data_IF_586126780860
#
_entry.id   IF_586126780860
#
_cell.length_a   1.000
_cell.length_b   1.000
_cell.length_c   1.000
_cell.angle_alpha   90.00
_cell.angle_beta   90.00
_cell.angle_gamma   90.00
#
_symmetry.space_group_name_H-M   'P 1'
#
loop_
_entity.id
_entity.type
_entity.pdbx_description
1 polymer ?
#
# COMPACT_ATOMS: atom_id res chain seq x y z
N UNK A 1 -22.73 2.97 18.64
CA UNK A 1 -22.33 2.43 17.67
C UNK A 1 -20.66 3.17 17.13
N UNK A 2 -19.37 3.00 16.91
CA UNK A 2 -18.33 3.49 17.05
C UNK A 2 -18.49 4.26 15.41
N UNK A 3 -17.93 5.43 15.56
CA UNK A 3 -17.74 6.42 14.60
C UNK A 3 -17.36 6.37 13.32
N UNK A 4 -16.30 5.08 13.30
CA UNK A 4 -15.95 4.02 12.22
C UNK A 4 -16.91 3.46 11.44
N UNK A 5 -17.64 3.11 12.05
CA UNK A 5 -18.30 2.00 11.80
C UNK A 5 -19.87 3.26 10.67
N UNK A 6 -19.85 3.76 11.36
CA UNK A 6 -20.66 5.04 10.44
C UNK A 6 -20.19 5.82 9.27
N UNK A 7 -18.53 5.75 9.54
CA UNK A 7 -17.63 5.76 8.43
C UNK A 7 -18.41 4.69 7.31
N UNK A 8 -17.97 3.44 7.88
CA UNK A 8 -17.78 2.35 6.92
C UNK A 8 -19.10 2.11 5.91
N UNK A 9 -20.05 2.77 6.71
CA UNK A 9 -21.59 2.63 6.03
C UNK A 9 -21.78 3.74 5.03
N UNK A 10 -21.04 4.60 5.46
CA UNK A 10 -21.45 5.69 4.09
C UNK A 10 -20.42 5.38 2.90
N UNK A 11 -19.29 5.09 3.31
CA UNK A 11 -17.89 4.75 2.68
C UNK A 11 -18.35 4.05 0.68
N UNK A 12 -18.35 4.91 -0.13
CA UNK A 12 -18.44 3.98 -1.51
C UNK A 12 -17.99 2.68 -1.62
N UNK A 13 -18.56 1.78 -2.18
CA UNK A 13 -17.92 0.32 -2.50
C UNK A 13 -16.66 1.09 -3.83
N UNK A 14 -15.57 0.59 -3.31
CA UNK A 14 -14.18 0.53 -4.70
C UNK A 14 -14.24 -0.41 -5.76
N UNK A 15 -13.62 0.06 -6.49
CA UNK A 15 -13.58 -1.05 -7.89
C UNK A 15 -13.06 -1.83 -7.85
N UNK A 16 -13.45 -3.30 -8.01
CA UNK A 16 -12.52 -4.56 -8.49
C UNK A 16 -11.91 -4.82 -9.47
N UNK A 17 -10.38 -4.84 -9.78
CA UNK A 17 -10.09 -4.58 -11.16
C UNK A 17 -9.99 -5.95 -11.25
N UNK A 18 -9.95 -6.87 -10.74
CA UNK A 18 -9.59 -7.98 -10.80
C UNK A 18 -10.33 -8.96 -9.65
N UNK A 19 -10.96 -10.50 -9.89
CA UNK A 19 -12.01 -11.25 -8.48
C UNK A 19 -10.91 -12.16 -9.62
N UNK A 20 -10.00 -13.32 -9.43
CA UNK A 20 -9.29 -14.57 -10.11
C UNK A 20 -8.93 -15.59 -9.92
N UNK A 21 -9.11 -16.24 -10.16
CA UNK A 21 -8.84 -17.91 -9.79
C UNK A 21 -9.35 -18.10 -8.82
N UNK A 22 -8.99 -19.76 -7.52
CA UNK A 22 -10.19 -20.35 -6.90
C UNK A 22 -9.18 -20.56 -5.16
N UNK A 23 -9.75 -21.08 -4.50
CA UNK A 23 -9.03 -21.36 -3.20
C UNK A 23 -8.72 -20.01 -1.97
N UNK A 24 -8.09 -20.13 -1.45
CA UNK A 24 -7.83 -19.13 -0.36
C UNK A 24 -7.38 -17.84 -0.84
N UNK A 25 -8.34 -16.52 -0.30
CA UNK A 25 -8.29 -15.15 -0.82
C UNK A 25 -7.39 -14.31 -0.68
N UNK A 26 -6.69 -13.57 -1.58
CA UNK A 26 -5.46 -13.09 -1.31
C UNK A 26 -6.18 -11.46 -2.03
N UNK A 27 -6.37 -10.20 -1.03
CA UNK A 27 -6.74 -9.01 -1.14
C UNK A 27 -5.92 -8.03 -1.48
N UNK A 28 -5.49 -7.51 -2.97
CA UNK A 28 -4.09 -6.43 -2.96
C UNK A 28 -4.68 -4.90 -3.10
N UNK A 29 -3.58 -4.35 -2.68
CA UNK A 29 -3.92 -2.91 -2.43
C UNK A 29 -2.66 -2.45 -3.20
N UNK A 30 -2.80 -1.22 -3.68
CA UNK A 30 -1.79 -0.59 -4.85
C UNK A 30 -1.63 0.42 -4.18
N UNK A 31 -0.52 1.24 -4.71
CA UNK A 31 -0.09 2.24 -4.29
C UNK A 31 -0.33 3.50 -4.94
N UNK A 32 -0.28 4.77 -4.10
CA UNK A 32 -1.01 5.88 -4.56
C UNK A 32 -0.94 6.12 -6.08
N UNK A 33 -1.21 7.13 -6.49
CA UNK A 33 -1.32 7.22 -8.32
C UNK A 33 -1.32 6.22 -8.60
N UNK A 34 -1.82 4.99 -8.64
CA UNK A 34 -1.65 3.57 -9.43
C UNK A 34 -2.93 2.91 -9.90
N UNK A 35 -2.85 1.64 -9.56
CA UNK A 35 -3.86 1.00 -10.30
C UNK A 35 -3.30 -0.46 -9.62
N UNK A 36 -4.40 -1.41 -9.90
CA UNK A 36 -4.33 -2.91 -9.70
C UNK A 36 -2.87 -3.47 -11.13
N UNK A 37 -2.89 -2.71 -11.37
CA UNK A 37 -1.44 -2.98 -12.56
C UNK A 37 -0.19 -2.97 -11.90
N UNK A 38 0.01 -2.16 -10.88
CA UNK A 38 1.24 -2.80 -9.78
C UNK A 38 1.33 -4.29 -9.19
N UNK A 39 0.43 -5.33 -10.00
CA UNK A 39 0.53 -6.30 -9.35
C UNK A 39 0.10 -7.30 -10.88
N UNK A 40 0.79 -6.62 -12.15
CA UNK A 40 0.31 -7.62 -12.98
C UNK A 40 1.50 -8.75 -13.20
N UNK A 41 2.91 -8.86 -12.06
CA UNK A 41 3.62 -9.88 -12.14
C UNK A 41 3.26 -10.97 -10.83
N UNK A 42 2.09 -10.54 -10.47
CA UNK A 42 1.73 -11.02 -8.97
C UNK A 42 0.82 -11.96 -9.46
N UNK A 43 -0.47 -11.66 -9.55
CA UNK A 43 -1.40 -12.03 -10.15
C UNK A 43 -1.51 -12.82 -11.09
N UNK A 44 -1.16 -13.55 -12.09
CA UNK A 44 -0.71 -14.54 -12.70
C UNK A 44 -0.49 -15.63 -11.94
N UNK A 45 0.40 -15.80 -10.96
CA UNK A 45 1.07 -16.47 -10.37
C UNK A 45 0.51 -17.54 -9.15
N UNK A 46 -0.35 -16.47 -8.81
CA UNK A 46 -1.10 -16.60 -7.39
C UNK A 46 -2.87 -17.07 -7.59
N UNK A 47 -3.16 -16.85 -8.41
CA UNK A 47 -4.36 -17.10 -9.51
C UNK A 47 -4.06 -18.27 -9.51
N UNK A 48 -2.92 -19.22 -9.83
CA UNK A 48 -3.03 -20.96 -10.07
C UNK A 48 -3.31 -21.48 -8.86
N UNK A 49 -3.67 -20.99 -7.67
CA UNK A 49 -4.00 -21.66 -6.43
C UNK A 49 -4.84 -20.66 -5.54
N UNK A 50 -4.66 -19.70 -5.57
CA UNK A 50 -5.99 -18.54 -4.88
C UNK A 50 -6.38 -18.11 -5.56
N UNK A 51 -7.85 -17.45 -4.96
CA UNK A 51 -8.71 -16.34 -5.43
C UNK A 51 -8.03 -14.84 -4.85
N UNK A 52 -7.65 -14.25 -6.25
CA UNK A 52 -7.16 -13.17 -5.79
C UNK A 52 -8.23 -11.56 -6.85
N UNK A 53 -8.38 -11.00 -5.43
CA UNK A 53 -9.02 -9.81 -5.55
C UNK A 53 -8.25 -8.85 -5.27
N UNK A 54 -8.13 -7.84 -6.72
CA UNK A 54 -7.32 -6.34 -6.64
C UNK A 54 -8.30 -5.32 -6.75
N UNK A 55 -8.46 -4.51 -5.58
CA UNK A 55 -9.03 -3.30 -5.76
C UNK A 55 -8.44 -1.87 -5.68
N UNK A 56 -9.05 -1.19 -6.49
CA UNK A 56 -8.30 -0.05 -6.67
C UNK A 56 -9.09 1.00 -5.24
N UNK A 57 -7.93 1.61 -5.56
CA UNK A 57 -8.02 2.47 -3.82
C UNK A 57 -8.52 3.77 -3.85
N UNK A 58 -9.62 4.38 -2.99
CA UNK A 58 -10.55 5.40 -3.14
C UNK A 58 -9.95 6.68 -4.16
N UNK A 59 -10.51 7.04 -5.43
CA UNK A 59 -9.75 8.30 -5.62
C UNK A 59 -9.14 7.93 -6.90
N UNK A 60 -8.68 6.49 -7.12
CA UNK A 60 -7.66 6.05 -8.07
C UNK A 60 -8.05 5.14 -9.10
N UNK A 61 -7.67 4.95 -9.91
CA UNK A 61 -8.46 3.97 -10.99
C UNK A 61 -9.77 4.12 -11.42
N UNK A 62 -10.28 2.95 -11.37
CA UNK A 62 -11.62 3.23 -11.66
C UNK A 62 -13.17 3.55 -10.31
N UNK A 63 -12.07 3.45 -9.52
CA UNK A 63 -12.92 3.58 -8.12
C UNK A 63 -13.44 4.97 -8.14
N UNK A 64 -14.35 5.44 -6.81
CA UNK A 64 -14.98 6.19 -6.66
C UNK A 64 -14.21 7.33 -6.07
N UNK A 65 -14.22 8.92 -7.12
CA UNK A 65 -13.46 10.11 -5.88
C UNK A 65 -14.70 11.23 -5.53
N UNK A 66 -14.66 10.83 -4.44
CA UNK A 66 -15.99 11.91 -3.78
C UNK A 66 -16.00 13.21 -3.38
N UNK A 67 -16.14 14.71 -4.25
CA UNK A 67 -15.88 15.52 -3.94
C UNK A 67 -15.37 16.38 -2.54
N UNK A 68 -16.18 15.50 -1.66
CA UNK A 68 -16.07 16.17 -0.37
C UNK A 68 -15.36 15.09 0.55
N UNK A 69 -14.65 14.33 -0.13
CA UNK A 69 -13.64 12.91 0.70
C UNK A 69 -12.25 13.93 1.38
N UNK A 70 -11.74 13.57 1.97
CA UNK A 70 -10.47 14.49 2.62
C UNK A 70 -9.62 13.11 2.35
N UNK A 71 -9.68 11.85 2.10
CA UNK A 71 -8.61 11.21 1.86
C UNK A 71 -7.78 10.88 2.73
N UNK A 72 -8.25 10.69 4.34
CA UNK A 72 -7.39 10.43 5.05
C UNK A 72 -7.68 8.70 5.62
N UNK A 73 -6.25 8.30 6.00
CA UNK A 73 -6.12 6.59 6.16
C UNK A 73 -7.58 6.04 6.60
N UNK A 74 -8.48 6.38 7.19
CA UNK A 74 -9.60 6.06 8.32
C UNK A 74 -10.82 6.17 6.89
N UNK A 75 -10.67 7.32 5.62
CA UNK A 75 -11.59 6.78 4.87
C UNK A 75 -11.42 6.36 3.93
N UNK A 76 -10.30 5.98 3.20
CA UNK A 76 -9.42 4.69 2.48
C UNK A 76 -10.58 3.42 3.07
N UNK A 77 -9.91 2.71 4.48
CA UNK A 77 -9.61 1.99 5.05
C UNK A 77 -11.37 1.36 5.50
N UNK A 78 -11.96 2.65 5.29
CA UNK A 78 -13.58 2.12 5.43
C UNK A 78 -14.08 2.05 4.38
N UNK A 79 -13.22 2.43 2.94
CA UNK A 79 -14.03 2.38 1.68
C UNK A 79 -13.54 1.01 1.44
N UNK A 80 -12.49 0.11 1.75
CA UNK A 80 -11.56 -0.51 1.16
C UNK A 80 -12.19 -1.85 2.58
N UNK A 81 -13.05 -1.58 3.61
CA UNK A 81 -13.59 -2.32 4.66
C UNK A 81 -15.52 -2.99 3.74
N UNK A 82 -15.83 -1.26 3.48
CA UNK A 82 -17.09 -1.16 2.59
C UNK A 82 -17.58 -2.61 1.51
N UNK A 83 -16.02 -2.47 0.71
CA UNK A 83 -16.11 -3.14 -0.31
C UNK A 83 -15.39 -4.85 -0.11
N UNK A 84 -14.97 -5.11 1.09
CA UNK A 84 -14.13 -6.33 1.25
C UNK A 84 -16.11 -7.01 1.91
N UNK A 85 -16.70 -6.22 2.67
CA UNK A 85 -17.58 -6.86 2.97
C UNK A 85 -18.82 -7.25 2.01
N UNK A 86 -18.75 -6.54 0.88
CA UNK A 86 -19.59 -6.82 -0.04
C UNK A 86 -19.46 -8.01 -0.95
N UNK A 87 -18.23 -8.38 -0.81
CA UNK A 87 -17.90 -9.92 -1.04
C UNK A 87 -18.65 -10.88 -0.34
N UNK A 88 -18.45 -10.95 0.80
CA UNK A 88 -19.28 -12.02 1.94
C UNK A 88 -18.17 -13.00 1.95
N UNK A 89 -16.51 -12.54 1.65
CA UNK A 89 -15.83 -13.36 2.42
C UNK A 89 -16.10 -14.80 4.25
N UNK A 90 -15.66 -15.45 3.68
CA UNK A 90 -16.30 -16.40 4.83
C UNK A 90 -15.37 -16.74 5.89
N UNK A 91 -14.23 -17.11 5.68
CA UNK A 91 -12.89 -16.92 5.84
C UNK A 91 -11.82 -15.23 5.59
N UNK A 92 -10.72 -15.97 6.86
CA UNK A 92 -9.72 -14.89 7.01
C UNK A 92 -8.63 -15.28 5.72
N UNK A 93 -8.48 -13.64 5.35
CA UNK A 93 -8.14 -13.48 4.05
C UNK A 93 -6.66 -12.86 3.86
N UNK A 94 -5.53 -13.32 3.18
CA UNK A 94 -4.14 -12.68 3.18
C UNK A 94 -4.41 -11.22 2.34
N UNK A 95 -3.69 -10.61 2.79
CA UNK A 95 -3.80 -9.26 2.86
C UNK A 95 -2.66 -8.36 2.23
N UNK A 96 -2.44 -8.31 1.12
CA UNK A 96 -0.76 -7.55 0.30
C UNK A 96 -1.23 -5.78 0.00
N UNK A 97 -0.80 -5.30 0.51
CA UNK A 97 -0.14 -3.98 0.04
C UNK A 97 1.09 -3.55 -0.40
N UNK A 98 0.96 -2.41 -1.37
CA UNK A 98 2.40 -2.07 -2.10
C UNK A 98 2.19 -0.59 -1.61
N UNK A 99 3.08 0.07 -1.22
CA UNK A 99 3.18 1.88 -1.00
C UNK A 99 2.61 2.29 0.23
N UNK A 100 1.39 3.51 -0.57
CA UNK A 100 0.37 3.67 0.14
C UNK A 100 -0.67 2.50 0.70
N UNK A 101 -0.50 1.75 -0.13
CA UNK A 101 -1.53 0.01 0.19
C UNK A 101 -0.84 -0.66 1.02
N UNK A 102 0.53 -0.25 1.78
CA UNK A 102 0.81 -0.83 2.34
C UNK A 102 0.38 -0.52 4.13
N UNK A 103 0.43 0.83 3.98
CA UNK A 103 -0.33 1.95 5.13
C UNK A 103 -1.47 1.79 5.19
N UNK A 104 -2.65 1.22 4.65
CA UNK A 104 -3.88 1.45 4.38
C UNK A 104 -4.33 -0.27 4.59
N UNK A 105 -3.43 -0.94 3.89
CA UNK A 105 -3.25 -2.82 4.88
C UNK A 105 -2.65 -2.68 6.23
N UNK A 106 -1.71 -2.02 7.05
CA UNK A 106 -1.75 -2.19 8.23
C UNK A 106 -2.96 -1.50 9.09
N UNK A 107 -3.30 -0.39 8.93
CA UNK A 107 -3.90 0.03 9.73
C UNK A 107 -5.08 -1.21 9.36
N UNK A 108 -6.43 -1.52 8.20
CA UNK A 108 -7.38 -2.62 8.04
C UNK A 108 -7.01 -3.47 9.16
N UNK A 109 -5.74 -4.39 8.37
CA UNK A 109 -5.46 -5.81 9.96
C UNK A 109 -5.60 -5.35 11.45
N UNK A 110 -5.05 -3.96 11.85
CA UNK A 110 -5.03 -3.03 13.53
C UNK A 110 -7.05 -3.40 13.46
N UNK A 111 -7.48 -2.93 12.60
CA UNK A 111 -8.97 -2.42 12.79
C UNK A 111 -9.51 -3.69 13.07
N UNK A 112 -9.46 -4.67 11.85
CA UNK A 112 -9.85 -6.33 11.68
C UNK A 112 -9.25 -7.26 12.43
N UNK A 113 -9.02 -7.43 13.21
CA UNK A 113 -7.72 -8.24 14.03
C UNK A 113 -8.45 -10.51 13.68
N UNK A 114 -9.48 -10.06 13.00
CA UNK A 114 -10.21 -11.26 12.50
C UNK A 114 -10.58 -11.52 11.54
N UNK A 115 -10.16 -10.93 10.59
CA UNK A 115 -10.47 -10.92 8.87
C UNK A 115 -9.52 -10.77 8.15
N UNK A 116 -8.09 -10.88 8.54
CA UNK A 116 -6.58 -10.99 8.18
C UNK A 116 -5.52 -11.98 8.64
N UNK A 117 -5.54 -13.43 7.62
CA UNK A 117 -5.00 -14.47 8.36
C UNK A 117 -3.21 -13.43 8.05
N UNK A 118 -3.14 -12.74 7.29
CA UNK A 118 -1.48 -12.71 7.09
C UNK A 118 -1.89 -11.71 6.79
N UNK A 119 -0.27 -10.57 6.78
CA UNK A 119 -0.43 -9.06 6.28
C UNK A 119 0.93 -9.12 5.43
N UNK A 120 1.10 -8.58 4.11
CA UNK A 120 2.49 -8.80 3.31
C UNK A 120 2.41 -7.24 2.85
N UNK A 121 3.53 -6.44 3.23
CA UNK A 121 3.73 -5.13 3.17
C UNK A 121 4.90 -4.72 2.52
N UNK A 122 4.60 -4.74 1.17
CA UNK A 122 5.78 -4.06 0.40
C UNK A 122 5.74 -2.96 -0.04
N UNK A 123 7.54 -2.48 -0.39
CA UNK A 123 7.72 -0.84 0.11
C UNK A 123 7.36 -0.25 0.79
N UNK A 124 7.13 -0.57 1.93
CA UNK A 124 5.97 0.46 2.60
C UNK A 124 6.93 1.57 3.05
N UNK A 125 6.33 3.19 2.80
CA UNK A 125 7.17 4.12 3.48
C UNK A 125 6.69 4.48 5.09
N UNK A 126 7.46 3.75 5.61
CA UNK A 126 7.71 3.85 6.96
C UNK A 126 8.39 4.61 7.36
N UNK A 127 8.19 5.57 8.00
CA UNK A 127 9.36 6.65 8.42
C UNK A 127 8.42 7.11 10.02
N UNK A 128 9.31 7.46 11.09
CA UNK A 128 9.36 8.48 12.34
C UNK A 128 9.29 9.81 11.77
N UNK A 129 8.28 10.67 12.53
CA UNK A 129 8.38 12.01 12.42
C UNK A 129 9.77 12.88 12.50
N UNK A 130 10.13 13.76 11.78
CA UNK A 130 11.56 14.15 11.98
C UNK A 130 11.61 14.45 13.22
N UNK A 131 11.04 15.06 13.86
CA UNK A 131 11.06 15.20 16.04
C UNK A 131 11.08 13.91 16.62
N UNK A 132 10.93 12.65 15.91
CA UNK A 132 10.71 11.36 16.83
C UNK A 132 12.46 11.29 16.62
N UNK A 133 13.06 11.27 15.67
CA UNK A 133 14.22 11.01 15.01
C UNK A 133 15.51 11.42 16.21
N UNK A 134 16.05 10.97 16.36
CA UNK A 134 17.36 11.16 17.33
C UNK A 134 18.25 11.31 16.06
N UNK A 135 18.57 10.60 15.04
CA UNK A 135 19.87 10.67 14.25
C UNK A 135 19.77 11.77 13.41
N UNK A 136 20.69 12.88 13.32
CA UNK A 136 20.48 13.53 12.49
C UNK A 136 20.86 13.68 11.03
N UNK A 137 21.21 12.66 10.32
CA UNK A 137 21.47 12.00 9.38
C UNK A 137 20.43 11.94 8.52
N UNK A 138 19.49 10.48 9.57
CA UNK A 138 18.24 10.05 8.96
C UNK A 138 17.03 11.33 9.20
N UNK A 139 17.02 11.96 9.65
CA UNK A 139 15.94 13.34 10.33
C UNK A 139 16.50 14.22 9.20
N UNK A 140 17.37 14.77 8.67
CA UNK A 140 17.66 14.96 7.72
C UNK A 140 17.25 14.34 5.96
N UNK A 141 17.21 13.03 6.00
CA UNK A 141 16.77 12.29 5.05
C UNK A 141 14.72 12.67 4.81
N UNK A 142 14.66 12.15 6.29
CA UNK A 142 13.26 12.57 5.99
C UNK A 142 12.50 13.56 5.75
N UNK A 143 13.34 14.62 6.45
CA UNK A 143 13.06 16.05 6.17
C UNK A 143 12.85 16.55 4.60
N UNK A 144 13.79 15.86 4.03
CA UNK A 144 14.19 16.11 3.17
C UNK A 144 13.09 15.51 1.80
N UNK A 145 12.24 14.36 2.50
CA UNK A 145 10.97 14.06 1.72
C UNK A 145 9.78 14.99 1.93
N UNK A 146 9.89 15.13 3.18
CA UNK A 146 8.61 16.21 3.71
C UNK A 146 8.65 17.06 2.64
N UNK A 147 9.75 17.87 2.46
CA UNK A 147 9.90 18.74 1.79
C UNK A 147 9.66 18.70 0.03
N UNK A 148 10.01 17.55 -0.61
CA UNK A 148 9.71 17.13 -1.89
C UNK A 148 8.55 17.18 -2.05
N UNK A 149 8.14 16.11 -0.91
CA UNK A 149 6.27 15.97 -1.28
C UNK A 149 5.50 16.88 -0.96
N UNK A 150 5.98 18.20 0.09
CA UNK A 150 5.22 19.57 -0.09
C UNK A 150 5.48 20.40 -1.66
N UNK A 151 6.47 20.35 -2.37
CA UNK A 151 6.83 20.79 -3.44
C UNK A 151 5.83 19.92 -4.68
N UNK A 152 5.61 18.89 -4.30
CA UNK A 152 4.93 17.78 -5.22
C UNK A 152 3.34 18.51 -5.24
N UNK A 153 2.99 18.86 -4.44
CA UNK A 153 1.85 18.81 -3.82
C UNK A 153 0.89 20.64 -4.28
N UNK A 154 2.29 21.46 -4.16
CA UNK A 154 2.00 22.77 -4.66
C UNK A 154 2.39 23.21 -6.13
N UNK A 155 3.07 22.16 -7.23
CA UNK A 155 3.53 22.53 -8.05
C UNK A 155 2.57 21.70 -9.11
N UNK A 156 1.40 21.31 -9.30
CA UNK A 156 0.65 20.97 -10.23
C UNK A 156 1.20 20.19 -11.37
N UNK A 157 1.45 21.31 -12.31
CA UNK A 157 1.82 20.92 -13.99
C UNK A 157 2.93 20.27 -13.82
N UNK A 158 3.91 20.66 -13.02
CA UNK A 158 5.07 20.16 -12.78
C UNK A 158 4.99 18.91 -12.53
N UNK A 159 4.29 18.52 -11.52
CA UNK A 159 4.00 17.22 -11.04
C UNK A 159 3.77 15.75 -11.88
N UNK A 160 2.38 16.67 -12.61
CA UNK A 160 1.84 15.58 -13.63
C UNK A 160 2.34 16.02 -14.68
N UNK A 161 2.98 16.64 -15.32
CA UNK A 161 4.09 16.37 -16.34
C UNK A 161 5.38 15.71 -16.17
N UNK A 162 5.92 15.90 -14.95
CA UNK A 162 6.96 15.15 -14.64
C UNK A 162 6.48 13.39 -14.47
N UNK A 163 5.72 13.49 -13.64
CA UNK A 163 5.31 11.98 -13.71
C UNK A 163 4.73 11.40 -14.67
N UNK A 164 4.27 12.04 -15.95
CA UNK A 164 3.90 11.23 -16.98
C UNK A 164 5.21 11.42 -17.60
N UNK A 165 6.30 11.86 -17.79
CA UNK A 165 7.87 11.52 -18.60
C UNK A 165 8.48 10.44 -17.67
N UNK A 166 8.33 10.66 -16.35
CA UNK A 166 9.05 9.44 -15.59
C UNK A 166 8.33 7.92 -15.82
N UNK A 167 6.90 7.61 -15.55
CA UNK A 167 6.40 6.83 -15.87
C UNK A 167 6.80 6.50 -17.31
N UNK A 168 6.62 7.20 -18.69
CA UNK A 168 7.03 6.66 -19.89
C UNK A 168 8.49 6.30 -20.15
N UNK A 169 9.30 6.97 -19.26
CA UNK A 169 11.36 6.87 -19.48
C UNK A 169 11.21 5.24 -18.69
N UNK A 170 10.29 4.85 -17.34
CA UNK A 170 10.75 3.87 -17.02
C UNK A 170 9.96 2.54 -17.69
N UNK A 171 8.68 3.15 -18.46
CA UNK A 171 8.49 2.00 -19.14
C UNK A 171 7.28 1.35 -17.29
N UNK A 172 7.10 2.46 -17.21
CA UNK A 172 5.86 1.92 -15.29
C UNK A 172 4.13 2.13 -16.28
N UNK A 173 4.27 2.38 -17.00
CA UNK A 173 2.86 2.30 -17.70
C UNK A 173 1.78 2.85 -16.63
N UNK A 174 0.43 2.42 -16.01
CA UNK A 174 0.07 2.62 -15.29
C UNK A 174 -0.15 2.27 -14.34
N UNK A 175 1.12 2.20 -13.88
CA UNK A 175 1.51 1.84 -12.55
C UNK A 175 2.25 3.20 -11.71
N UNK A 176 2.30 4.13 -12.39
CA UNK A 176 2.71 5.34 -11.86
C UNK A 176 1.61 6.53 -12.83
N UNK A 177 0.32 7.30 -12.52
CA UNK A 177 -0.16 8.18 -13.45
C UNK A 177 -1.12 9.06 -12.35
N UNK A 178 -0.09 10.72 -12.05
CA UNK A 178 -0.95 11.64 -11.87
C UNK A 178 -1.58 12.24 -12.93
N UNK A 179 -3.10 12.44 -12.53
CA UNK A 179 -3.65 13.16 -13.49
C UNK A 179 -4.33 14.18 -12.97
N UNK A 180 -5.13 15.35 -14.09
CA UNK A 180 -6.01 16.12 -13.46
C UNK A 180 -7.38 16.03 -12.61
N UNK A 181 -7.84 14.13 -13.11
CA UNK A 181 -9.10 13.82 -12.70
C UNK A 181 -8.29 12.97 -11.17
N UNK A 182 -7.25 12.94 -10.79
CA UNK A 182 -6.67 12.00 -9.65
C UNK A 182 -5.86 12.94 -8.62
N UNK A 183 -5.88 14.50 -8.86
CA UNK A 183 -4.81 14.99 -8.66
C UNK A 183 -5.31 15.65 -7.00
N UNK A 184 -6.34 15.74 -6.74
CA UNK A 184 -7.70 15.79 -5.27
C UNK A 184 -7.06 14.80 -4.29
N UNK A 185 -7.38 13.43 -5.06
CA UNK A 185 -7.05 12.28 -4.31
C UNK A 185 -5.19 12.22 -4.09
N UNK A 186 -4.53 12.33 -5.45
CA UNK A 186 -2.91 12.36 -4.61
C UNK A 186 -3.01 12.91 -3.82
N UNK A 187 -3.04 14.35 -3.64
CA UNK A 187 -2.43 15.60 -2.81
C UNK A 187 -2.75 15.30 -1.63
N UNK A 188 -4.31 14.94 -1.40
CA UNK A 188 -4.69 14.68 -0.01
C UNK A 188 -4.49 13.29 0.44
N UNK A 189 -4.32 12.42 -0.30
CA UNK A 189 -3.64 11.19 0.10
C UNK A 189 -2.38 11.39 0.45
N UNK A 190 -1.64 11.61 -0.07
CA UNK A 190 -0.35 12.20 0.60
C UNK A 190 0.19 12.80 1.64
N UNK A 191 -0.63 13.70 1.88
CA UNK A 191 -0.83 14.37 2.92
C UNK A 191 -1.25 13.74 4.30
N UNK A 192 -2.13 13.16 4.06
CA UNK A 192 -3.24 12.56 5.33
C UNK A 192 -2.80 11.08 5.39
N UNK A 193 -2.33 10.59 4.55
CA UNK A 193 -2.03 8.95 4.76
C UNK A 193 -0.29 8.47 4.79
N UNK A 194 0.61 9.68 3.81
CA UNK A 194 1.91 8.92 4.08
C UNK A 194 2.69 10.24 4.80
N UNK A 195 2.43 11.68 4.75
CA UNK A 195 3.16 12.49 5.56
C UNK A 195 2.50 12.20 7.30
N UNK A 196 1.12 12.01 7.09
CA UNK A 196 1.01 11.89 8.59
C UNK A 196 0.59 10.43 8.85
N UNK A 197 1.18 9.86 8.96
CA UNK A 197 1.25 8.08 9.10
C UNK A 197 1.39 8.09 10.80
N UNK A 198 0.31 6.86 11.24
CA UNK A 198 1.12 6.00 12.18
C UNK A 198 1.03 4.70 12.49
N UNK A 199 1.61 4.53 11.08
CA UNK A 199 1.91 2.90 10.55
C UNK A 199 2.59 2.26 11.41
N UNK A 200 3.60 2.37 12.14
CA UNK A 200 4.54 1.46 13.07
C UNK A 200 3.60 0.93 14.55
N UNK A 201 2.48 2.12 14.48
CA UNK A 201 1.59 1.35 15.85
C UNK A 201 0.50 0.49 15.15
N UNK A 202 0.11 1.20 13.51
CA UNK A 202 -0.98 0.13 12.98
C UNK A 202 -0.14 -1.70 13.27
N UNK A 203 1.15 -1.72 12.89
CA UNK A 203 1.94 -2.48 12.75
C UNK A 203 1.65 -3.37 14.19
N UNK A 204 1.92 -2.68 15.37
CA UNK A 204 2.15 -3.34 16.52
C UNK A 204 0.89 -3.53 16.89
N UNK A 205 -0.39 -3.04 16.61
CA UNK A 205 -1.60 -3.53 17.08
C UNK A 205 -2.25 -4.58 16.12
N UNK A 206 -1.46 -5.00 15.21
CA UNK A 206 -2.29 -6.37 14.14
C UNK A 206 -1.77 -7.92 14.69
N UNK A 207 -2.88 -8.01 14.82
CA UNK A 207 -3.07 -9.75 15.35
C UNK A 207 -2.69 -10.80 14.62
N UNK A 208 -2.19 -10.34 13.44
CA UNK A 208 -1.74 -11.90 12.74
C UNK A 208 -0.18 -12.02 11.92
N UNK A 209 0.17 -12.59 11.40
CA UNK A 209 1.94 -12.33 10.86
C UNK A 209 1.79 -11.26 10.07
N UNK A 210 3.28 -10.59 10.10
CA UNK A 210 3.53 -9.69 9.07
C UNK A 210 4.86 -10.00 8.05
N UNK A 211 4.75 -9.71 6.99
CA UNK A 211 6.10 -9.93 6.17
C UNK A 211 6.28 -8.39 5.50
N UNK A 212 7.57 -8.22 5.65
CA UNK A 212 7.82 -6.62 5.39
C UNK A 212 8.85 -6.49 3.91
N UNK A 213 8.73 -6.85 2.96
CA UNK A 213 9.13 -6.81 1.48
C UNK A 213 9.78 -5.42 1.10
N UNK A 214 10.65 -5.21 1.16
CA UNK A 214 11.89 -4.01 0.81
C UNK A 214 12.93 -4.27 -0.27
N UNK A 215 12.82 -3.43 -1.45
CA UNK A 215 13.88 -3.32 -2.29
C UNK A 215 14.94 -2.48 -1.40
N UNK A 216 16.74 -3.07 -1.72
CA UNK A 216 17.37 -2.19 -1.36
C UNK A 216 17.61 -0.98 -2.14
N UNK A 217 17.70 -0.40 -2.68
CA UNK A 217 17.33 0.50 -3.85
C UNK A 217 15.75 1.06 -3.61
N UNK A 218 14.97 1.09 -2.53
CA UNK A 218 13.71 1.67 -1.73
C UNK A 218 14.24 3.29 -1.66
N UNK A 219 14.15 3.55 -2.59
CA UNK A 219 14.45 5.64 -1.64
C UNK A 219 13.59 6.12 -0.48
N UNK A 220 12.27 5.66 -0.78
CA UNK A 220 11.23 5.36 0.21
C UNK A 220 11.10 5.04 1.54
N UNK A 221 11.97 4.32 1.79
CA UNK A 221 12.16 3.49 2.98
C UNK A 221 12.93 4.58 4.01
N UNK A 222 12.86 4.80 4.68
CA UNK A 222 13.64 5.31 5.82
C UNK A 222 14.99 4.42 6.70
N UNK A 223 15.73 5.05 6.87
CA UNK A 223 17.06 4.05 7.50
C UNK A 223 16.76 3.51 8.79
N UNK A 224 16.60 2.71 8.92
CA UNK A 224 16.81 2.12 10.31
C UNK A 224 15.02 1.88 10.88
N UNK A 225 14.32 1.92 9.89
CA UNK A 225 12.78 1.68 10.01
C UNK A 225 12.31 0.47 10.00
N UNK A 226 12.75 -0.68 9.25
CA UNK A 226 13.12 -1.95 9.78
C UNK A 226 13.34 -2.43 10.93
N UNK A 227 14.78 -2.00 11.14
CA UNK A 227 14.92 -2.26 12.33
C UNK A 227 14.14 -1.91 13.48
N UNK A 228 13.27 -1.44 13.40
CA UNK A 228 12.36 -1.04 14.56
C UNK A 228 11.09 -2.09 14.56
N UNK A 229 10.69 -1.67 13.44
CA UNK A 229 9.60 -2.88 13.12
C UNK A 229 10.08 -4.40 13.44
N UNK A 230 11.39 -4.79 12.82
CA UNK A 230 11.52 -6.20 12.76
C UNK A 230 11.76 -6.57 14.25
N UNK A 231 12.16 -5.75 15.34
CA UNK A 231 11.70 -6.38 16.30
C UNK A 231 10.59 -6.90 17.06
N UNK A 232 9.56 -6.25 16.03
CA UNK A 232 7.93 -7.16 16.88
C UNK A 232 7.97 -8.66 16.58
N UNK A 233 7.52 -9.14 17.23
CA UNK A 233 8.15 -11.24 17.00
C UNK A 233 6.96 -11.60 16.48
N UNK A 234 5.89 -11.02 15.52
CA UNK A 234 4.89 -11.11 14.33
C UNK A 234 5.15 -10.55 13.04
N UNK A 235 6.60 -9.82 13.13
CA UNK A 235 7.03 -9.39 12.02
C UNK A 235 8.37 -9.71 11.53
N UNK A 236 8.56 -10.09 10.11
CA UNK A 236 9.71 -10.79 8.99
C UNK A 236 9.99 -9.74 8.43
N UNK A 237 10.96 -9.40 8.58
CA UNK A 237 11.41 -8.61 7.30
C UNK A 237 12.49 -8.88 6.13
N UNK A 238 12.09 -8.51 5.00
CA UNK A 238 12.51 -9.42 3.43
C UNK A 238 13.67 -8.26 2.74
N UNK A 239 15.23 -8.81 2.80
CA UNK A 239 15.77 -7.30 2.01
C UNK A 239 16.21 -7.88 0.58
N UNK A 240 15.12 -7.41 -0.59
CA UNK A 240 15.43 -7.21 -2.46
C UNK A 240 16.63 -6.76 -2.69
N UNK A 241 17.49 -7.58 -2.83
CA UNK A 241 18.89 -6.61 -3.43
C UNK A 241 18.48 -6.07 -4.97
N UNK A 242 19.09 -5.22 -5.23
CA UNK A 242 18.81 -4.63 -6.50
C UNK A 242 17.55 -4.04 -6.74
N UNK A 243 16.67 -4.03 -5.94
CA UNK A 243 15.26 -4.00 -6.35
C UNK A 243 15.02 -2.23 -6.15
N UNK A 244 14.13 -1.78 -6.92
CA UNK A 244 13.94 -0.15 -6.29
C UNK A 244 12.40 -0.12 -5.36
N UNK A 245 11.52 0.90 -5.32
CA UNK A 245 9.98 1.08 -4.81
C UNK A 245 8.94 0.38 -5.73
N UNK A 246 9.58 -0.59 -7.23
CA UNK A 246 8.27 -0.53 -7.82
C UNK A 246 8.48 -2.18 -7.80
N UNK A 247 7.14 -2.97 -7.84
CA UNK A 247 7.13 -4.02 -7.97
C UNK A 247 7.34 -4.81 -8.95
N UNK A 248 8.98 -4.90 -9.23
CA UNK A 248 9.71 -5.92 -10.32
C UNK A 248 9.56 -7.35 -10.20
N UNK A 249 9.97 -7.84 -10.95
CA UNK A 249 10.60 -9.47 -10.46
C UNK A 249 10.86 -10.00 -9.58
N UNK A 250 11.80 -9.38 -8.85
CA UNK A 250 12.54 -9.75 -7.51
C UNK A 250 11.63 -9.57 -6.56
N UNK A 251 11.11 -8.59 -6.40
CA UNK A 251 10.19 -8.00 -5.33
C UNK A 251 9.01 -9.32 -5.59
N UNK A 252 8.29 -9.07 -6.76
CA UNK A 252 7.47 -9.99 -6.64
C UNK A 252 7.32 -11.43 -6.45
N UNK A 253 8.94 -11.71 -6.50
CA UNK A 253 8.79 -13.72 -6.26
C UNK A 253 9.54 -13.19 -5.11
N UNK A 254 9.46 -12.32 -4.33
CA UNK A 254 9.63 -12.53 -2.58
C UNK A 254 8.29 -12.29 -2.31
N UNK A 255 7.66 -11.42 -2.94
CA UNK A 255 5.77 -11.52 -2.16
C UNK A 255 5.41 -12.93 -2.22
N UNK A 256 5.32 -13.37 -3.84
CA UNK A 256 5.06 -14.54 -3.71
C UNK A 256 5.27 -15.60 -3.10
N UNK A 257 6.83 -16.08 -2.72
CA UNK A 257 7.54 -16.75 -1.66
C UNK A 257 6.98 -16.71 -0.39
N UNK A 258 6.13 -14.96 0.25
CA UNK A 258 6.24 -15.02 1.74
C UNK A 258 4.55 -15.81 1.79
N UNK A 259 3.38 -16.19 0.87
CA UNK A 259 2.10 -16.17 0.25
C UNK A 259 2.57 -17.70 0.34
N UNK A 260 3.20 -18.06 -0.63
CA UNK A 260 2.97 -19.95 -1.29
C UNK A 260 4.33 -20.56 -0.35
N UNK A 261 5.56 -19.90 0.59
CA UNK A 261 6.41 -20.62 1.16
C UNK A 261 7.63 -20.83 -0.42
N UNK A 262 8.61 -21.75 0.13
CA UNK A 262 9.55 -22.39 -1.04
C UNK A 262 9.40 -22.61 -2.27
N UNK A 263 7.96 -23.01 -2.71
CA UNK A 263 7.57 -23.64 -3.69
C UNK A 263 7.17 -22.82 -4.53
N UNK A 264 7.11 -21.42 -4.63
CA UNK A 264 6.98 -20.70 -5.37
C UNK A 264 7.54 -19.92 -6.67
N UNK A 265 7.65 -20.73 -7.72
CA UNK A 265 8.84 -20.92 -8.80
C UNK A 265 8.39 -19.56 -10.39
N UNK A 266 8.59 -18.05 -10.44
CA UNK A 266 8.67 -17.13 -11.32
C UNK A 266 9.21 -18.04 -12.55
N UNK A 267 8.71 -18.73 -12.89
CA UNK A 267 9.49 -19.07 -14.96
C UNK A 267 9.49 -17.78 -15.77
#
# INVERSE_FOLDING_TARGET
MSWFADLVRRAPVLNIAADEGEGSVIVLLHGIASSASTFELVIPELRKHHRIIAIELLGFGKSPAPEDCEYTIDEHVAAISATIRSLHLREPFILVGHSLGSLLAARYAARHPREVSRLVLASPPIYLRPEEIGDPLVRGHVSAYMRAFGFLRENKDFTITTAAKVSDLLKLGATLSITEQNWRAFTLSLQRCIESQTTISDIAEANCPIDVVVGTLDEFVAPGTLDIIGKMRHVTTHRVIANDHVVRRRLAKVILKTIDGDEAHIH
#
